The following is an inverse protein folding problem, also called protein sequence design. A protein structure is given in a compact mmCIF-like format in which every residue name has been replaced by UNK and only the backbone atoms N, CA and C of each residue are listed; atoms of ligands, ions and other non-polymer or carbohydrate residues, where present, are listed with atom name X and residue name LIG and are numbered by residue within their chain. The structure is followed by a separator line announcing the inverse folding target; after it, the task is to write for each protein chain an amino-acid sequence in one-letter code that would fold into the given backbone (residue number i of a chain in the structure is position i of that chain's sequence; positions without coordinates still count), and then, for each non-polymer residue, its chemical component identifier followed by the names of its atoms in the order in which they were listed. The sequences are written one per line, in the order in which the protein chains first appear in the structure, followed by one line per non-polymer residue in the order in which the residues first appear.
data_IF_453602696077
#
_entry.id   IF_453602696077
#
_cell.length_a   1.000
_cell.length_b   1.000
_cell.length_c   1.000
_cell.angle_alpha   90.00
_cell.angle_beta   90.00
_cell.angle_gamma   90.00
#
_symmetry.space_group_name_H-M   'P 1'
#
loop_
_entity.id
_entity.type
_entity.pdbx_description
1 polymer ?
#
# COMPACT_ATOMS: atom_id res chain seq x y z
N UNK A 1 -17.37 -8.83 -10.41
CA UNK A 1 -18.61 -8.46 -10.17
C UNK A 1 -19.33 -7.86 -11.96
N UNK A 2 -20.27 -8.52 -12.10
CA UNK A 2 -21.08 -8.19 -13.43
C UNK A 2 -21.03 -6.97 -13.64
N UNK A 3 -20.09 -6.46 -14.93
CA UNK A 3 -20.21 -5.45 -15.83
C UNK A 3 -22.12 -4.58 -15.60
N UNK A 4 -22.02 -3.73 -15.37
CA UNK A 4 -23.86 -3.27 -15.31
C UNK A 4 -23.70 -2.07 -16.82
N UNK A 5 -24.86 -2.12 -17.45
CA UNK A 5 -25.02 -1.42 -18.45
C UNK A 5 -26.04 -0.64 -18.29
N UNK A 6 -26.27 0.74 -18.46
CA UNK A 6 -27.09 1.76 -17.62
C UNK A 6 -27.76 2.96 -19.53
N UNK A 7 -28.98 2.32 -19.53
CA UNK A 7 -29.36 3.36 -20.65
C UNK A 7 -29.33 4.48 -20.28
N UNK A 8 -28.59 5.35 -22.07
CA UNK A 8 -28.63 6.76 -22.07
C UNK A 8 -29.45 7.78 -21.58
N UNK A 9 -30.45 7.36 -21.98
CA UNK A 9 -32.11 8.03 -21.73
C UNK A 9 -32.24 8.34 -20.18
N UNK A 10 -32.07 9.42 -19.61
CA UNK A 10 -32.64 9.92 -18.05
C UNK A 10 -33.91 9.36 -17.60
N UNK A 11 -34.99 9.28 -19.08
CA UNK A 11 -36.23 9.22 -18.79
C UNK A 11 -36.40 7.68 -18.60
N UNK A 12 -35.70 6.69 -19.00
CA UNK A 12 -35.57 5.54 -19.25
C UNK A 12 -34.79 4.95 -17.70
N UNK A 13 -33.19 5.01 -17.87
CA UNK A 13 -32.76 4.72 -16.29
C UNK A 13 -33.00 3.40 -16.09
N UNK A 14 -32.90 2.13 -17.08
CA UNK A 14 -32.71 1.06 -16.86
C UNK A 14 -31.45 0.47 -16.61
N UNK A 15 -31.54 -0.30 -15.90
CA UNK A 15 -30.00 -1.02 -15.67
C UNK A 15 -30.32 -2.51 -15.46
N UNK A 16 -28.86 -3.26 -16.74
CA UNK A 16 -28.92 -4.47 -17.28
C UNK A 16 -27.69 -5.19 -16.32
N UNK A 17 -27.85 -6.04 -16.06
CA UNK A 17 -26.80 -6.74 -15.84
C UNK A 17 -25.81 -7.38 -17.42
N UNK A 18 -24.45 -7.40 -17.57
CA UNK A 18 -24.01 -7.56 -18.59
C UNK A 18 -23.82 -6.59 -19.73
N UNK A 19 -22.86 -6.70 -20.89
CA UNK A 19 -22.52 -5.42 -21.95
C UNK A 19 -23.71 -5.94 -23.31
N UNK A 20 -24.95 -5.03 -22.82
CA UNK A 20 -25.75 -5.04 -23.85
C UNK A 20 -25.99 -3.70 -24.47
N UNK A 21 -25.91 -3.87 -25.39
CA UNK A 21 -25.58 -2.31 -26.50
C UNK A 21 -26.99 -1.39 -26.92
N UNK A 22 -27.90 -2.39 -27.00
CA UNK A 22 -29.17 -1.69 -26.96
C UNK A 22 -30.06 -1.98 -25.34
N UNK A 23 -30.64 -0.49 -25.23
CA UNK A 23 -31.71 -1.05 -23.95
C UNK A 23 -32.74 -1.65 -24.70
N UNK A 24 -33.40 -2.62 -23.58
CA UNK A 24 -33.93 -3.75 -24.15
C UNK A 24 -35.73 -3.13 -23.62
N UNK A 25 -35.73 -1.81 -22.99
CA UNK A 25 -37.13 -0.85 -23.01
C UNK A 25 -37.18 0.06 -24.08
N UNK A 26 -36.31 1.14 -24.06
CA UNK A 26 -36.12 1.99 -25.45
C UNK A 26 -36.06 1.68 -26.61
N UNK A 27 -34.85 0.85 -26.93
CA UNK A 27 -33.75 0.58 -27.86
C UNK A 27 -32.68 1.51 -27.92
N UNK A 28 -32.82 2.28 -27.23
CA UNK A 28 -31.59 3.63 -26.90
C UNK A 28 -30.26 2.87 -26.39
N UNK A 29 -29.15 3.52 -26.78
CA UNK A 29 -27.77 2.93 -26.82
C UNK A 29 -27.74 2.86 -25.11
N UNK A 30 -27.02 2.24 -24.76
CA UNK A 30 -26.54 1.40 -23.64
C UNK A 30 -24.91 2.08 -23.57
N UNK A 31 -25.03 2.78 -22.36
CA UNK A 31 -23.65 3.03 -21.20
C UNK A 31 -22.92 1.89 -20.29
N UNK A 32 -22.01 1.70 -21.21
CA UNK A 32 -21.25 0.55 -19.83
C UNK A 32 -21.14 1.49 -18.77
N UNK A 33 -21.59 0.94 -17.46
CA UNK A 33 -20.66 1.43 -16.41
C UNK A 33 -19.63 0.75 -15.86
N UNK A 34 -18.60 0.60 -16.12
CA UNK A 34 -17.12 -0.29 -16.33
C UNK A 34 -16.63 0.77 -15.00
N UNK A 35 -15.86 0.10 -14.11
CA UNK A 35 -14.85 0.83 -13.46
C UNK A 35 -13.63 1.57 -14.01
N UNK A 36 -13.75 2.99 -13.67
CA UNK A 36 -13.33 3.85 -14.37
C UNK A 36 -11.60 3.07 -14.18
N UNK A 37 -10.79 3.22 -15.30
CA UNK A 37 -9.65 2.70 -15.77
C UNK A 37 -8.60 3.78 -14.93
N UNK A 38 -8.82 4.68 -13.71
CA UNK A 38 -8.41 5.67 -13.25
C UNK A 38 -7.95 4.90 -11.96
N UNK A 39 -9.00 3.58 -11.01
CA UNK A 39 -8.71 3.33 -10.11
C UNK A 39 -7.45 2.15 -10.61
N UNK A 40 -7.38 1.50 -11.85
CA UNK A 40 -5.94 0.73 -11.83
C UNK A 40 -4.95 1.64 -12.06
N UNK A 41 -5.01 2.61 -12.73
CA UNK A 41 -3.80 3.72 -12.69
C UNK A 41 -3.19 4.31 -11.37
N UNK A 42 -4.27 4.55 -10.50
CA UNK A 42 -3.87 5.23 -9.47
C UNK A 42 -3.35 3.96 -8.60
N UNK A 43 -4.24 2.67 -8.20
CA UNK A 43 -3.38 1.59 -7.69
C UNK A 43 -1.91 1.90 -8.18
N UNK A 44 -1.72 1.76 -9.22
CA UNK A 44 -0.72 1.06 -9.93
C UNK A 44 0.79 2.88 -9.44
N UNK A 45 0.14 3.49 -9.40
CA UNK A 45 1.06 4.73 -9.57
C UNK A 45 1.75 4.85 -7.86
N UNK A 46 0.45 4.24 -7.09
CA UNK A 46 0.74 4.40 -5.47
C UNK A 46 1.76 3.13 -4.72
N UNK A 47 1.60 1.84 -5.53
CA UNK A 47 1.97 1.15 -5.13
C UNK A 47 3.65 1.23 -5.95
N UNK A 48 3.55 1.80 -6.97
CA UNK A 48 5.22 2.08 -7.49
C UNK A 48 5.81 3.20 -6.82
N UNK A 49 5.09 4.18 -6.43
CA UNK A 49 5.79 4.93 -5.35
C UNK A 49 6.24 4.88 -4.54
N UNK A 50 5.66 3.80 -3.53
CA UNK A 50 5.78 2.98 -2.10
C UNK A 50 7.47 2.29 -2.37
N UNK A 51 7.09 1.22 -3.85
CA UNK A 51 7.96 0.45 -3.92
C UNK A 51 9.54 1.16 -3.88
N UNK A 52 9.44 2.02 -4.58
CA UNK A 52 10.72 2.79 -5.30
C UNK A 52 11.12 3.48 -3.93
N UNK A 53 10.12 4.34 -3.40
CA UNK A 53 10.19 4.88 -2.50
C UNK A 53 10.71 4.54 -1.03
N UNK A 54 10.47 3.30 -0.65
CA UNK A 54 10.68 2.79 0.43
C UNK A 54 11.54 2.10 0.09
N UNK A 55 12.28 1.34 -1.46
CA UNK A 55 13.36 0.85 -1.90
C UNK A 55 14.61 1.99 -1.44
N UNK A 56 14.51 3.42 -2.09
CA UNK A 56 15.79 4.28 -1.43
C UNK A 56 16.05 3.82 -0.35
N UNK A 57 15.03 4.69 0.48
CA UNK A 57 15.05 4.63 1.96
C UNK A 57 15.61 3.32 2.36
N UNK A 58 15.13 2.49 1.94
CA UNK A 58 15.84 1.13 2.68
C UNK A 58 17.40 1.07 2.22
N UNK A 59 17.55 0.56 0.84
CA UNK A 59 19.02 0.92 0.58
C UNK A 59 20.07 1.65 1.09
N UNK A 60 19.60 2.99 1.54
CA UNK A 60 20.24 4.18 2.18
C UNK A 60 20.72 3.91 3.29
N UNK A 61 19.85 3.24 4.43
CA UNK A 61 19.85 3.15 5.45
C UNK A 61 20.26 1.99 6.35
N UNK A 62 19.66 0.88 5.09
CA UNK A 62 20.59 -0.30 5.63
C UNK A 62 21.98 -0.33 5.83
N UNK A 63 22.91 0.45 5.68
CA UNK A 63 24.19 -0.21 6.17
C UNK A 63 24.35 0.19 7.48
N UNK A 64 23.51 1.64 8.05
CA UNK A 64 23.65 2.37 9.57
C UNK A 64 22.05 1.07 10.17
N UNK A 65 21.67 0.82 9.77
CA UNK A 65 20.87 -0.63 10.36
C UNK A 65 21.29 -1.54 10.54
N UNK A 66 22.67 -2.19 9.71
CA UNK A 66 22.80 -3.52 9.61
C UNK A 66 24.24 -3.42 10.97
N UNK A 67 24.53 -2.28 10.93
CA UNK A 67 26.06 -1.85 11.74
C UNK A 67 25.46 -1.15 12.86
N UNK A 68 24.41 -0.87 13.91
CA UNK A 68 24.41 -0.36 14.89
C UNK A 68 25.42 0.21 15.53
N UNK A 69 25.55 1.23 15.86
CA UNK A 69 26.28 2.33 16.34
C UNK A 69 27.82 2.67 15.77
N UNK A 70 27.52 2.67 14.42
CA UNK A 70 28.72 3.01 13.38
C UNK A 70 28.37 4.00 13.13
N UNK A 71 29.25 4.73 12.53
CA UNK A 71 28.77 6.06 11.92
C UNK A 71 29.18 5.52 10.16
N UNK A 72 28.26 5.11 9.53
CA UNK A 72 28.26 5.27 8.17
C UNK A 72 27.57 6.22 7.37
N UNK A 73 28.94 7.25 6.51
CA UNK A 73 28.47 8.32 5.52
C UNK A 73 27.25 9.35 6.23
N UNK A 74 27.72 9.42 7.57
CA UNK A 74 27.06 10.35 8.35
C UNK A 74 25.68 10.46 8.74
N UNK A 75 25.30 8.83 8.43
CA UNK A 75 23.96 8.50 9.35
C UNK A 75 24.81 7.56 10.40
N UNK A 76 23.99 7.11 11.67
CA UNK A 76 24.54 6.63 13.13
C UNK A 76 23.18 6.46 13.45
N UNK A 77 22.58 4.98 13.41
CA UNK A 77 22.05 4.56 14.30
C UNK A 77 21.95 4.34 15.81
N UNK A 78 21.28 4.83 16.61
CA UNK A 78 21.72 5.52 17.97
C UNK A 78 20.88 4.23 18.68
N UNK A 79 19.88 3.56 18.15
CA UNK A 79 18.97 2.21 18.71
C UNK A 79 19.61 1.05 18.38
N UNK A 80 18.69 0.50 19.25
CA UNK A 80 19.00 -1.05 19.69
C UNK A 80 19.24 -1.68 18.41
N UNK A 81 19.98 -2.90 18.15
CA UNK A 81 19.70 -4.31 17.34
C UNK A 81 18.75 -4.19 16.95
N UNK A 82 17.69 -4.74 17.92
CA UNK A 82 16.46 -5.45 17.54
C UNK A 82 15.56 -4.53 17.20
N UNK A 83 15.65 -2.70 17.67
CA UNK A 83 15.17 -2.20 16.94
C UNK A 83 15.25 -1.68 15.49
N UNK A 84 16.39 -1.97 15.32
CA UNK A 84 16.98 -2.12 13.44
C UNK A 84 15.99 -2.83 12.94
N UNK A 85 16.44 -4.10 13.64
CA UNK A 85 15.85 -5.49 13.32
C UNK A 85 14.18 -5.07 12.78
N UNK A 86 13.66 -4.43 13.56
CA UNK A 86 12.09 -4.33 13.69
C UNK A 86 12.21 -3.48 12.50
N UNK A 87 12.40 -2.27 12.51
CA UNK A 87 12.78 -1.37 11.41
C UNK A 87 12.77 -1.86 9.62
N UNK A 88 13.82 -2.78 9.96
CA UNK A 88 14.24 -3.38 8.43
C UNK A 88 12.92 -4.13 7.87
N UNK A 89 12.24 -5.22 8.84
CA UNK A 89 11.07 -6.15 8.56
C UNK A 89 9.63 -4.89 8.47
N UNK A 90 9.53 -3.58 9.04
CA UNK A 90 8.45 -2.65 8.59
C UNK A 90 8.91 -2.22 7.36
N UNK A 91 10.02 -1.99 6.97
CA UNK A 91 10.40 -1.36 5.56
C UNK A 91 10.09 -2.77 4.45
N UNK A 92 10.51 -3.99 4.55
CA UNK A 92 10.39 -5.09 3.47
C UNK A 92 8.58 -5.33 3.93
N UNK A 93 8.12 -5.31 4.76
CA UNK A 93 6.91 -4.93 4.67
C UNK A 93 5.94 -4.22 3.87
N UNK A 94 6.21 -3.19 3.59
CA UNK A 94 5.58 -2.00 3.43
C UNK A 94 5.98 -2.00 1.47
N UNK A 95 7.68 -2.42 1.45
CA UNK A 95 7.64 -2.98 -0.18
C UNK A 95 6.76 -4.32 -0.55
N UNK A 96 6.44 -4.91 0.13
CA UNK A 96 5.64 -5.95 -0.33
C UNK A 96 4.06 -5.63 -0.56
N UNK A 97 3.86 -4.60 0.44
CA UNK A 97 2.38 -3.95 0.39
C UNK A 97 2.46 -2.99 -1.12
N UNK A 98 3.04 -2.66 -1.19
CA UNK A 98 3.80 -1.80 -2.77
C UNK A 98 3.84 -2.58 -3.92
N UNK A 99 4.29 -3.57 -3.50
CA UNK A 99 4.39 -4.75 -4.92
C UNK A 99 2.95 -5.32 -5.10
N UNK A 100 2.18 -6.14 -4.25
CA UNK A 100 0.68 -6.46 -4.04
C UNK A 100 -0.06 -5.05 -4.96
N UNK A 101 0.28 -3.74 -4.45
CA UNK A 101 -0.87 -2.63 -4.87
C UNK A 101 -0.04 -2.42 -6.59
N UNK A 102 0.65 -2.85 -6.73
CA UNK A 102 1.17 -2.66 -8.38
C UNK A 102 0.99 -3.75 -8.98
N UNK A 103 0.73 -5.50 -8.71
CA UNK A 103 0.29 -6.34 -9.25
C UNK A 103 -1.38 -5.71 -9.53
N UNK A 104 -2.17 -5.46 -8.08
CA UNK A 104 -3.27 -5.43 -8.43
C UNK A 104 -3.82 -4.29 -9.48
N UNK A 105 -2.95 -3.03 -9.69
CA UNK A 105 -3.12 -1.96 -10.31
C UNK A 105 -2.87 -2.63 -11.92
N UNK A 106 -1.97 -3.47 -12.46
CA UNK A 106 -1.94 -4.01 -13.45
C UNK A 106 -2.86 -5.18 -13.83
N UNK A 107 -3.49 -5.79 -12.92
CA UNK A 107 -4.64 -6.52 -13.32
C UNK A 107 -5.68 -6.25 -13.62
N UNK A 108 -6.01 -5.14 -12.49
CA UNK A 108 -7.04 -4.08 -13.04
C UNK A 108 -7.49 -3.77 -14.49
N UNK A 109 -5.95 -2.96 -14.98
CA UNK A 109 -5.70 -2.28 -16.16
C UNK A 109 -6.09 -3.54 -16.95
N UNK A 110 -5.44 -4.88 -17.17
CA UNK A 110 -5.62 -6.01 -18.09
C UNK A 110 -7.09 -6.48 -17.94
N UNK A 111 -7.77 -6.53 -16.95
CA UNK A 111 -8.69 -7.34 -16.94
C UNK A 111 -9.90 -6.63 -16.63
N UNK A 112 -10.09 -5.07 -16.58
CA UNK A 112 -10.58 -3.93 -16.59
C UNK A 112 -11.71 -4.48 -15.47
N UNK A 113 -11.81 -6.19 -14.17
CA UNK A 113 -12.43 -6.23 -13.55
C UNK A 113 -11.77 -6.58 -12.32
N UNK A 114 -11.82 -6.06 -11.31
CA UNK A 114 -11.53 -6.00 -9.78
C UNK A 114 -12.03 -7.28 -9.40
N UNK A 115 -10.30 -8.17 -9.08
CA UNK A 115 -10.55 -9.12 -8.03
C UNK A 115 -11.01 -8.93 -7.12
N UNK A 116 -11.84 -9.77 -6.44
CA UNK A 116 -12.18 -10.16 -4.80
C UNK A 116 -10.83 -10.33 -4.06
N UNK A 117 -10.41 -11.40 -4.68
CA UNK A 117 -9.04 -12.02 -3.98
C UNK A 117 -8.11 -10.94 -3.47
N UNK A 118 -7.92 -10.11 -4.53
CA UNK A 118 -6.81 -8.80 -4.48
C UNK A 118 -7.03 -7.77 -3.53
N UNK A 119 -8.42 -7.76 -3.22
CA UNK A 119 -8.78 -6.96 -2.60
C UNK A 119 -8.72 -7.01 -1.16
N UNK A 120 -9.06 -8.25 -0.66
CA UNK A 120 -9.21 -9.18 0.25
C UNK A 120 -7.54 -8.69 1.19
N UNK A 121 -6.51 -9.37 -0.03
CA UNK A 121 -5.60 -9.61 0.22
C UNK A 121 -4.58 -8.22 0.78
N UNK A 122 -5.08 -7.46 0.00
CA UNK A 122 -4.81 -5.70 0.33
C UNK A 122 -5.13 -5.39 1.52
N UNK A 123 -6.01 -5.57 1.89
CA UNK A 123 -6.85 -4.99 3.16
C UNK A 123 -6.22 -5.90 4.12
N UNK A 124 -5.71 -7.16 4.16
CA UNK A 124 -5.65 -8.24 5.06
C UNK A 124 -3.98 -7.32 5.38
N UNK A 125 -3.23 -6.88 4.35
CA UNK A 125 -2.00 -6.46 4.34
C UNK A 125 -1.61 -5.38 5.09
N UNK A 126 -2.98 -4.35 4.71
CA UNK A 126 -3.17 -3.14 5.34
C UNK A 126 -3.05 -3.41 6.69
N UNK A 127 -3.77 -4.29 7.31
CA UNK A 127 -4.09 -4.61 8.66
C UNK A 127 -3.01 -5.33 9.59
N UNK A 128 -2.29 -6.05 8.27
CA UNK A 128 -0.85 -6.62 9.22
C UNK A 128 0.16 -5.36 9.72
N UNK A 129 -0.19 -4.50 8.55
CA UNK A 129 0.97 -3.39 8.34
C UNK A 129 0.54 -2.37 9.31
N UNK A 130 -0.74 -2.10 9.95
CA UNK A 130 -1.03 -1.24 10.56
C UNK A 130 -0.78 -2.07 12.27
N UNK A 131 -0.83 -3.55 12.37
CA UNK A 131 -0.96 -4.34 13.42
C UNK A 131 1.24 -3.91 13.91
N UNK A 132 1.41 -4.25 13.23
CA UNK A 132 3.26 -4.40 12.72
C UNK A 132 3.83 -2.59 13.26
N UNK A 133 2.82 -1.58 13.18
CA UNK A 133 3.31 -0.14 13.36
C UNK A 133 3.24 -0.11 14.68
N UNK A 134 1.60 -0.17 15.20
CA UNK A 134 1.25 -0.29 16.43
C UNK A 134 2.08 -0.61 17.42
N UNK A 135 2.67 -1.98 17.09
CA UNK A 135 3.67 -3.15 18.20
C UNK A 135 4.91 -2.50 18.39
N UNK A 136 5.36 -1.63 17.17
CA UNK A 136 6.88 -1.12 16.95
C UNK A 136 6.51 -0.05 18.02
N UNK A 137 5.43 0.60 17.69
CA UNK A 137 5.66 2.44 18.72
C UNK A 137 5.12 1.83 20.52
N UNK A 138 4.72 0.80 20.34
CA UNK A 138 4.65 0.44 22.01
C UNK A 138 6.47 -0.04 22.72
N UNK A 139 6.92 -0.61 21.38
CA UNK A 139 8.10 -1.58 21.85
C UNK A 139 9.76 -0.20 22.10
N UNK A 140 9.37 0.70 21.01
CA UNK A 140 9.97 2.19 20.92
C UNK A 140 10.04 2.93 22.03
N UNK A 141 8.40 2.94 22.71
CA UNK A 141 8.68 3.31 23.68
C UNK A 141 9.02 2.89 25.46
N UNK A 142 8.96 1.83 25.49
CA UNK A 142 9.57 1.07 26.55
C UNK A 142 11.34 1.49 26.57
N UNK A 143 11.86 1.43 25.56
CA UNK A 143 13.40 1.45 25.66
C UNK A 143 13.92 2.86 25.26
N UNK A 144 12.97 3.78 25.99
CA UNK A 144 14.01 5.24 26.54
C UNK A 144 15.19 4.74 26.93
N UNK A 145 16.35 5.00 26.82
CA UNK A 145 17.41 4.95 27.23
C UNK A 145 17.50 5.92 28.71
N UNK A 146 17.46 5.74 30.26
CA UNK A 146 17.68 6.70 31.04
C UNK A 146 18.95 7.95 30.59
N UNK A 147 18.58 8.79 31.25
CA UNK A 147 19.87 10.05 30.65
C UNK A 147 20.95 9.51 31.31
N UNK A 148 21.92 9.53 31.05
CA UNK A 148 23.12 8.89 31.42
C UNK A 148 23.64 10.49 32.08
N UNK A 149 23.49 10.19 33.60
CA UNK A 149 24.02 10.97 35.05
C UNK A 149 25.44 11.33 34.65
N UNK A 150 25.57 12.46 34.31
CA UNK A 150 27.31 12.53 34.44
C UNK A 150 26.93 13.06 35.59
N UNK A 151 28.08 12.48 36.15
CA UNK A 151 28.45 12.58 37.32
C UNK A 151 30.08 13.53 37.40
N UNK A 152 29.44 14.89 37.44
CA UNK A 152 30.36 15.91 37.31
C UNK A 152 31.14 15.77 39.00
N UNK A 153 32.31 15.04 38.63
CA UNK A 153 33.30 15.04 39.75
C UNK A 153 34.17 16.18 39.88
N UNK A 154 33.68 17.04 40.94
CA UNK A 154 34.30 18.12 41.54
C UNK A 154 35.57 17.91 42.11
#
# INVERSE_FOLDING_TARGET
MAAYTVCRDPKCATLVEGKVEACPKCGGAMRIVGESPWRGITLLLCGLILVLGMGVITLNMYPALSNPGVSIDGSTWEGTAEQARMTLLLFAAVIVFGLVATANGVYMLITKTQSKAFMFVSLGLAAVLLIITFVTMFVLKEDKPEPVRTYSTF
#
